data_IF_426045263827
#
_entry.id   IF_426045263827
#
_cell.length_a   1.000
_cell.length_b   1.000
_cell.length_c   1.000
_cell.angle_alpha   90.00
_cell.angle_beta   90.00
_cell.angle_gamma   90.00
#
_symmetry.space_group_name_H-M   'P 1'
#
loop_
_entity.id
_entity.type
_entity.pdbx_description
1 polymer ?
#
# COMPACT_ATOMS: atom_id res chain seq x y z
N UNK A 1 1.81 15.83 8.03
CA UNK A 1 1.41 14.19 8.57
C UNK A 1 2.70 13.13 8.16
N UNK A 2 3.03 11.91 8.97
CA UNK A 2 3.12 11.09 8.34
C UNK A 2 2.57 10.01 7.38
N UNK A 3 3.07 10.56 5.54
CA UNK A 3 2.45 10.15 4.57
C UNK A 3 3.17 8.26 4.18
N UNK A 4 1.84 7.99 4.50
CA UNK A 4 2.00 6.19 4.24
C UNK A 4 1.82 5.97 2.75
N UNK A 5 2.19 5.38 1.85
CA UNK A 5 1.74 4.80 0.45
C UNK A 5 1.67 3.24 0.34
N UNK A 6 0.49 2.76 -0.62
CA UNK A 6 0.57 1.22 -0.60
C UNK A 6 0.30 1.69 -2.26
N UNK A 7 1.29 0.35 -2.51
CA UNK A 7 0.99 -0.04 -4.23
C UNK A 7 0.06 -1.38 -4.06
N UNK A 8 -1.08 -0.65 -5.31
CA UNK A 8 -1.84 -1.59 -5.73
C UNK A 8 -2.43 -1.80 -7.03
N UNK A 9 -3.67 -2.92 -7.80
CA UNK A 9 -4.17 -2.82 -8.63
C UNK A 9 -5.08 -1.73 -8.55
N UNK A 10 -5.45 -0.92 -10.17
CA UNK A 10 -6.75 -0.03 -9.56
C UNK A 10 -7.85 -0.62 -9.31
N UNK A 11 -7.99 -1.23 -9.70
CA UNK A 11 -9.52 -2.23 -9.72
C UNK A 11 -9.61 -2.56 -8.34
N UNK A 12 -8.23 -2.99 -7.65
CA UNK A 12 -9.16 -2.80 -6.18
C UNK A 12 -9.21 -1.75 -5.16
N UNK A 13 -8.45 -0.73 -5.46
CA UNK A 13 -8.76 0.60 -5.09
C UNK A 13 -10.69 0.61 -5.25
N UNK A 14 -10.63 0.89 -6.92
CA UNK A 14 -12.01 1.22 -7.40
C UNK A 14 -13.40 0.46 -6.47
N UNK A 15 -12.62 -0.53 -6.15
CA UNK A 15 -13.31 -1.94 -5.17
C UNK A 15 -13.75 -1.24 -3.80
N UNK A 16 -12.39 -0.57 -3.47
CA UNK A 16 -12.66 -0.28 -1.76
C UNK A 16 -13.72 1.54 -1.89
N UNK A 17 -13.41 2.06 -3.18
CA UNK A 17 -14.10 2.83 -2.90
C UNK A 17 -16.05 2.97 -3.01
N UNK A 18 -15.92 1.43 -3.47
CA UNK A 18 -17.93 1.37 -3.32
C UNK A 18 -17.95 0.85 -2.21
N UNK A 19 -17.08 0.09 -1.61
CA UNK A 19 -17.49 -0.23 -0.01
C UNK A 19 -16.79 0.52 1.72
N UNK A 20 -16.66 1.62 1.07
CA UNK A 20 -15.79 2.55 1.87
C UNK A 20 -15.01 2.19 2.64
N UNK A 21 -14.11 0.87 2.28
CA UNK A 21 -12.89 0.66 2.89
C UNK A 21 -11.72 -0.12 1.89
N UNK A 22 -10.70 -0.26 2.20
CA UNK A 22 -9.70 -0.75 1.40
C UNK A 22 -8.90 -1.80 2.53
N UNK A 23 -9.13 -3.24 1.93
CA UNK A 23 -8.93 -4.07 2.98
C UNK A 23 -7.84 -5.23 1.83
N UNK A 24 -6.97 -5.05 1.30
CA UNK A 24 -5.97 -5.81 0.36
C UNK A 24 -4.79 -5.77 1.36
N UNK A 25 -4.19 -6.37 1.84
CA UNK A 25 -2.41 -6.26 2.65
C UNK A 25 -1.78 -6.53 1.97
N UNK A 26 -1.45 -7.20 0.44
CA UNK A 26 0.02 -6.99 -0.25
C UNK A 26 -0.92 -7.41 -1.59
N UNK A 27 -0.23 -7.77 -2.73
CA UNK A 27 -0.68 -8.09 -4.14
C UNK A 27 -0.56 -10.01 -3.81
N UNK A 28 -2.26 -9.81 -3.91
CA UNK A 28 -2.55 -11.34 -4.04
C UNK A 28 -3.23 -12.37 -2.30
N UNK A 29 -2.72 -10.70 -1.10
CA UNK A 29 -3.00 -11.25 -0.41
C UNK A 29 -4.46 -10.37 0.86
N UNK A 30 -5.28 -10.65 1.31
CA UNK A 30 -6.26 -10.44 2.00
C UNK A 30 -5.56 -9.55 3.60
N UNK A 31 -6.58 -8.60 3.98
CA UNK A 31 -6.30 -8.03 5.24
C UNK A 31 -6.70 -9.13 6.28
N UNK A 32 -7.64 -10.22 6.28
CA UNK A 32 -8.11 -11.02 6.68
C UNK A 32 -6.98 -12.53 6.80
N UNK A 33 -6.00 -12.37 6.33
CA UNK A 33 -4.92 -13.15 5.98
C UNK A 33 -3.72 -12.95 6.20
N UNK A 34 -3.14 -11.74 6.49
CA UNK A 34 -1.91 -11.40 6.72
C UNK A 34 -2.27 -10.94 8.24
N UNK A 35 -3.30 -9.67 8.82
CA UNK A 35 -3.60 -9.12 10.15
C UNK A 35 -3.40 -7.59 9.69
N UNK A 36 -2.61 -7.91 8.71
CA UNK A 36 -2.55 -5.89 8.47
C UNK A 36 -2.58 -5.51 7.17
N UNK A 37 -2.16 -4.23 7.01
CA UNK A 37 -2.06 -3.97 5.44
C UNK A 37 -0.24 -3.42 5.59
N UNK A 38 0.50 -4.24 4.86
CA UNK A 38 1.47 -3.47 4.31
C UNK A 38 1.97 -1.78 3.32
N UNK A 39 2.52 -1.36 4.08
CA UNK A 39 2.49 -0.08 3.40
C UNK A 39 3.84 0.05 3.58
N UNK A 40 4.60 1.32 2.52
CA UNK A 40 5.53 1.55 2.47
C UNK A 40 5.83 3.15 2.89
N UNK A 41 7.28 3.51 3.23
CA UNK A 41 7.68 4.96 2.79
C UNK A 41 8.16 5.49 1.35
N UNK A 42 7.90 6.54 1.05
CA UNK A 42 8.22 7.27 -0.21
C UNK A 42 9.37 6.42 -1.24
N UNK A 43 10.29 6.34 -0.62
CA UNK A 43 11.70 5.69 -0.34
C UNK A 43 12.25 4.29 -0.73
N UNK A 44 11.17 4.05 0.28
CA UNK A 44 11.12 1.95 -0.02
C UNK A 44 10.60 1.77 -1.35
N UNK A 45 9.47 2.71 -1.91
CA UNK A 45 8.98 2.44 -2.85
C UNK A 45 9.08 1.72 -4.16
N UNK A 46 10.38 1.28 -4.36
CA UNK A 46 10.84 1.48 -5.66
C UNK A 46 11.27 -0.40 -5.44
N UNK A 47 12.23 -0.51 -4.48
CA UNK A 47 12.17 -2.17 -4.17
C UNK A 47 10.82 -2.75 -3.86
N UNK A 48 10.25 -2.18 -3.43
CA UNK A 48 8.65 -2.71 -3.12
C UNK A 48 8.12 -3.34 -4.39
N UNK A 49 8.10 -2.37 -5.12
CA UNK A 49 7.51 -2.54 -6.40
C UNK A 49 7.95 -3.65 -7.71
N UNK A 50 9.66 -3.16 -7.44
CA UNK A 50 10.02 -4.37 -7.64
C UNK A 50 9.50 -5.80 -7.62
N UNK A 51 10.11 -6.41 -6.02
CA UNK A 51 9.51 -7.58 -5.35
C UNK A 51 8.19 -8.07 -5.74
N UNK A 52 7.39 -7.03 -5.65
CA UNK A 52 6.05 -7.36 -6.00
C UNK A 52 5.51 -7.45 -6.77
N UNK A 53 5.51 -6.08 -7.96
CA UNK A 53 5.21 -6.39 -9.33
C UNK A 53 6.17 -6.48 -10.65
N UNK A 54 7.60 -6.11 -10.26
CA UNK A 54 8.37 -6.33 -10.95
C UNK A 54 8.31 -7.61 -12.06
N UNK A 55 7.28 -8.90 -12.01
CA UNK A 55 6.97 -9.64 -12.95
C UNK A 55 5.31 -9.70 -13.22
N UNK A 56 4.66 -8.80 -12.49
CA UNK A 56 3.25 -8.50 -12.91
C UNK A 56 3.00 -7.97 -14.65
N UNK A 57 1.96 -9.04 -14.92
CA UNK A 57 1.44 -8.83 -16.19
C UNK A 57 0.14 -9.00 -16.30
N UNK A 58 -0.69 -8.24 -15.30
CA UNK A 58 -2.18 -8.47 -15.09
C UNK A 58 -2.53 -7.16 -15.95
N UNK A 59 -3.79 -7.58 -16.66
CA UNK A 59 -4.36 -6.11 -17.21
C UNK A 59 -4.67 -4.95 -16.43
N UNK A 60 -4.61 -4.91 -15.20
CA UNK A 60 -4.91 -3.72 -14.56
C UNK A 60 -3.67 -2.36 -14.34
N UNK A 61 -4.12 -1.49 -14.12
CA UNK A 61 -2.84 -0.36 -14.08
C UNK A 61 -2.79 -0.18 -12.50
N UNK A 62 -1.83 -0.26 -12.35
CA UNK A 62 -1.12 -0.20 -10.71
C UNK A 62 -1.10 1.08 -10.71
N UNK A 63 -1.97 1.91 -8.69
CA UNK A 63 -1.71 3.13 -8.48
C UNK A 63 -0.89 2.82 -7.20
N UNK A 64 -1.21 4.09 -6.53
CA UNK A 64 -0.33 4.29 -5.53
C UNK A 64 -1.03 5.49 -4.54
N UNK A 65 -1.74 4.41 -3.69
CA UNK A 65 -2.47 5.00 -2.59
C UNK A 65 -1.52 5.74 -1.22
N UNK A 66 -1.82 6.94 -1.66
CA UNK A 66 -1.36 7.99 -0.74
C UNK A 66 -1.86 8.31 0.91
N UNK A 67 -1.62 7.86 1.31
CA UNK A 67 -2.42 7.38 3.10
C UNK A 67 -1.83 8.67 4.12
N UNK A 68 -2.51 9.35 4.59
CA UNK A 68 -2.57 10.43 5.76
C UNK A 68 -3.09 9.59 6.81
N UNK A 69 -1.91 9.29 7.59
CA UNK A 69 -2.13 8.24 8.89
C UNK A 69 -2.62 8.75 10.06
N UNK A 70 -3.10 10.64 9.91
CA UNK A 70 -3.75 10.99 11.21
C UNK A 70 -5.45 10.90 10.85
N UNK A 71 -5.67 10.54 9.74
CA UNK A 71 -7.05 9.78 9.38
C UNK A 71 -7.31 8.05 9.75
N UNK A 72 -6.35 7.42 10.28
CA UNK A 72 -6.58 6.05 10.49
C UNK A 72 -7.04 5.87 11.63
N UNK A 73 -8.26 4.70 12.07
CA UNK A 73 -8.30 4.59 12.75
C UNK A 73 -7.64 3.66 13.66
N UNK A 74 -7.13 2.56 12.94
CA UNK A 74 -6.22 1.68 13.63
C UNK A 74 -4.88 1.96 13.35
N UNK A 75 -4.39 1.16 14.39
CA UNK A 75 -3.28 1.76 15.21
C UNK A 75 -1.48 1.17 13.78
N UNK A 76 -1.12 2.43 13.58
CA UNK A 76 0.02 1.81 12.43
C UNK A 76 1.77 1.61 12.85
N UNK A 77 2.22 0.46 13.19
CA UNK A 77 3.47 0.01 13.50
C UNK A 77 4.47 0.41 12.50
N UNK A 78 5.56 0.96 12.84
CA UNK A 78 7.14 0.04 11.55
C UNK A 78 7.34 -0.92 12.44
N UNK A 79 7.68 -1.73 11.62
CA UNK A 79 8.42 -3.46 11.76
C UNK A 79 9.23 -3.68 10.73
N UNK A 80 10.72 -4.24 11.27
CA UNK A 80 11.61 -4.89 10.58
C UNK A 80 11.29 -6.22 10.28
N UNK A 81 11.66 -6.87 8.42
CA UNK A 81 11.06 -8.30 8.75
C UNK A 81 12.13 -9.02 9.07
N UNK A 82 13.27 -8.81 9.33
CA UNK A 82 14.27 -9.12 10.35
C UNK A 82 15.26 -8.38 11.10
N UNK A 83 15.78 -8.82 12.24
CA UNK A 83 16.84 -7.87 13.25
C UNK A 83 17.74 -6.67 12.05
N UNK A 84 17.71 -5.33 12.35
CA UNK A 84 18.32 -4.82 11.90
C UNK A 84 18.02 -4.44 10.10
N UNK A 85 17.37 -4.88 9.66
CA UNK A 85 16.74 -4.46 8.74
C UNK A 85 15.67 -2.81 8.52
N UNK A 86 15.55 -2.59 7.76
CA UNK A 86 14.71 -1.37 7.54
C UNK A 86 12.96 -1.66 7.89
N UNK A 87 12.67 -0.43 8.74
CA UNK A 87 11.52 -0.91 9.24
C UNK A 87 10.02 -0.65 8.28
N UNK A 88 9.16 -1.12 7.89
CA UNK A 88 8.04 -1.21 7.05
C UNK A 88 6.91 -0.18 7.87
N UNK A 89 5.96 0.68 7.57
CA UNK A 89 4.73 0.48 8.39
C UNK A 89 3.55 -0.33 7.90
N UNK A 90 2.78 -0.69 8.54
CA UNK A 90 2.11 -1.96 9.04
C UNK A 90 0.50 -1.27 9.63
N UNK A 91 -0.36 -1.27 8.67
CA UNK A 91 -2.02 -0.97 9.36
C UNK A 91 -2.43 -1.82 9.94
N UNK A 92 -3.11 -2.27 11.34
CA UNK A 92 -3.22 -3.05 11.64
C UNK A 92 -5.17 -2.81 11.83
N UNK A 93 -5.26 -2.89 10.60
CA UNK A 93 -7.13 -2.73 10.38
C UNK A 93 -7.21 -2.38 8.89
N UNK A 94 -8.46 -2.07 8.53
CA UNK A 94 -8.97 -1.60 6.95
C UNK A 94 -8.54 -0.43 6.92
N UNK A 95 -8.53 0.51 5.85
CA UNK A 95 -7.59 1.74 5.43
C UNK A 95 -9.39 2.38 4.74
N UNK A 96 -9.62 3.19 5.86
CA UNK A 96 -10.92 4.26 5.68
C UNK A 96 -10.47 5.05 3.91
N UNK A 97 -11.59 4.98 3.30
CA UNK A 97 -11.48 5.52 1.54
C UNK A 97 -10.92 6.91 1.86
N UNK A 98 -11.50 7.94 2.84
CA UNK A 98 -11.09 8.96 3.16
C UNK A 98 -9.88 9.49 3.69
N UNK A 99 -9.08 8.07 4.23
CA UNK A 99 -7.71 8.20 4.64
C UNK A 99 -6.46 8.16 3.39
N UNK A 100 -7.15 7.86 2.22
CA UNK A 100 -6.42 7.90 1.00
C UNK A 100 -6.55 9.40 0.63
N UNK A 101 -5.73 9.85 0.35
CA UNK A 101 -5.67 11.54 0.17
C UNK A 101 -5.27 12.09 -1.02
N UNK A 102 -4.71 10.91 -1.88
CA UNK A 102 -4.11 10.83 -2.85
C UNK A 102 -4.10 9.53 -3.93
N UNK A 103 -4.32 9.31 -5.33
CA UNK A 103 -3.96 8.21 -5.97
C UNK A 103 -3.14 8.41 -7.20
N UNK A 104 -1.80 8.14 -7.32
CA UNK A 104 -0.96 7.93 -8.47
C UNK A 104 -0.65 6.67 -9.08
N UNK A 105 -1.14 7.35 -10.53
CA UNK A 105 -0.41 6.00 -11.40
C UNK A 105 1.05 5.73 -10.97
N UNK A 106 0.81 4.52 -11.33
CA UNK A 106 2.20 3.96 -11.00
C UNK A 106 2.93 3.39 -12.60
N UNK A 107 3.50 3.84 -13.07
CA UNK A 107 3.96 3.58 -14.22
C UNK A 107 5.34 3.02 -14.35
N UNK A 108 6.13 1.54 -15.08
CA UNK A 108 7.23 1.10 -14.72
C UNK A 108 8.47 2.09 -15.33
N UNK A 109 8.17 3.09 -15.68
CA UNK A 109 9.12 4.12 -15.88
C UNK A 109 9.55 4.93 -14.30
N UNK A 110 8.98 5.11 -14.01
CA UNK A 110 8.38 5.80 -12.00
C UNK A 110 9.85 4.91 -11.23
N UNK A 111 10.66 3.97 -12.13
CA UNK A 111 11.85 3.12 -11.49
C UNK A 111 13.01 3.39 -11.65
N UNK A 112 12.99 4.47 -12.45
CA UNK A 112 14.51 5.52 -12.89
C UNK A 112 14.41 6.86 -12.66
N UNK A 113 13.67 7.60 -11.86
CA UNK A 113 13.69 8.89 -11.07
C UNK A 113 14.38 9.15 -10.02
#
# INVERSE_FOLDING_TARGET
MPELVHLTERALWDAARRTGAYEISTRGRTLSEEGFIHCSLRHQLPSVASFLYGTYTGPDELVLLVIDSDRLTAPVRYEAPEPGAEEFPHIYGPVPVDAVVRVEPWTADAQDA
#
